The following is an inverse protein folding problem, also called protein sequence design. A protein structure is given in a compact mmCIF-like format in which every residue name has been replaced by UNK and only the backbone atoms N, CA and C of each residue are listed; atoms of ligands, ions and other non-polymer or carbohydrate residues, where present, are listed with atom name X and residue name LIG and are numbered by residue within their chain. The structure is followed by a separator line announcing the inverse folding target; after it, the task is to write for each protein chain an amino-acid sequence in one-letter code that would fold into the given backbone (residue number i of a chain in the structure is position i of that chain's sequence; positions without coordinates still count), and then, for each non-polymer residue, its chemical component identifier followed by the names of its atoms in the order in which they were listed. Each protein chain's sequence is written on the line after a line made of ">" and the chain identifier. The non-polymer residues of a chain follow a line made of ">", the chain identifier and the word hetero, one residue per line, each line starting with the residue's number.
data_IF_508944685365
#
_entry.id   IF_508944685365
#
_cell.length_a   1.000
_cell.length_b   1.000
_cell.length_c   1.000
_cell.angle_alpha   90.00
_cell.angle_beta   90.00
_cell.angle_gamma   90.00
#
_symmetry.space_group_name_H-M   'P 1'
#
loop_
_entity.id
_entity.type
_entity.pdbx_description
1 polymer ?
#
# COMPACT_ATOMS: atom_id res chain seq x y z
N UNK A 1 33.15 27.61 -28.32
CA UNK A 1 31.66 27.12 -28.72
C UNK A 1 31.76 25.48 -28.05
N UNK A 2 30.89 25.76 -27.06
CA UNK A 2 30.46 24.36 -26.55
C UNK A 2 29.52 24.03 -27.43
N UNK A 3 29.69 22.67 -27.77
CA UNK A 3 28.60 21.86 -28.94
C UNK A 3 27.06 21.47 -28.11
N UNK A 4 25.89 21.85 -28.64
CA UNK A 4 24.40 21.60 -27.80
C UNK A 4 24.20 20.24 -27.11
N UNK A 5 24.76 19.76 -28.04
CA UNK A 5 24.72 18.30 -28.08
C UNK A 5 25.72 17.31 -26.88
N UNK A 6 26.62 18.23 -26.25
CA UNK A 6 27.20 17.33 -25.01
C UNK A 6 26.51 18.25 -24.17
N UNK A 7 25.64 19.17 -24.10
CA UNK A 7 25.19 19.98 -22.77
C UNK A 7 23.78 18.89 -22.47
N UNK A 8 23.49 18.89 -23.86
CA UNK A 8 21.68 18.11 -23.73
C UNK A 8 21.81 16.70 -22.78
N UNK A 9 23.01 15.91 -23.40
CA UNK A 9 23.68 14.41 -22.59
C UNK A 9 23.50 14.77 -21.21
N UNK A 10 24.28 15.48 -20.75
CA UNK A 10 24.73 15.99 -19.72
C UNK A 10 23.00 16.03 -18.70
N UNK A 11 22.66 16.86 -19.44
CA UNK A 11 20.94 17.37 -19.11
C UNK A 11 20.15 16.15 -18.70
N UNK A 12 20.41 15.09 -19.68
CA UNK A 12 19.72 13.87 -19.62
C UNK A 12 20.00 13.08 -18.54
N UNK A 13 21.02 12.95 -18.17
CA UNK A 13 21.88 12.55 -16.86
C UNK A 13 21.24 12.44 -15.77
N UNK A 14 20.97 13.76 -15.63
CA UNK A 14 20.40 14.22 -14.20
C UNK A 14 19.28 13.80 -13.71
N UNK A 15 17.99 13.86 -15.16
CA UNK A 15 16.67 13.56 -14.48
C UNK A 15 16.86 11.30 -13.95
N UNK A 16 17.53 11.61 -14.35
CA UNK A 16 17.45 9.84 -13.56
C UNK A 16 17.74 9.41 -12.67
N UNK A 17 18.25 10.75 -11.74
CA UNK A 17 18.50 10.53 -10.20
C UNK A 17 17.55 11.06 -9.44
N UNK A 18 16.40 11.33 -10.13
CA UNK A 18 14.85 12.32 -9.48
C UNK A 18 14.31 10.68 -8.75
N UNK A 19 14.64 9.33 -8.82
CA UNK A 19 13.76 8.29 -8.15
C UNK A 19 13.55 8.30 -6.40
N UNK A 20 12.52 8.72 -6.62
CA UNK A 20 11.78 9.08 -5.04
C UNK A 20 12.40 8.06 -3.75
N UNK A 21 12.13 8.45 -2.62
CA UNK A 21 12.39 8.12 -1.08
C UNK A 21 11.61 6.75 -1.56
N UNK A 22 12.81 5.74 -1.72
CA UNK A 22 12.45 4.31 -1.43
C UNK A 22 12.06 3.80 -0.12
N UNK A 23 10.65 3.44 0.30
CA UNK A 23 10.38 3.07 0.84
C UNK A 23 10.56 1.59 1.54
N UNK A 24 11.45 1.77 2.58
CA UNK A 24 12.12 0.53 3.34
C UNK A 24 11.59 -0.15 4.48
N UNK A 25 11.28 -1.73 4.83
CA UNK A 25 10.80 -2.07 5.43
C UNK A 25 11.65 -2.23 6.74
N UNK A 26 11.64 -1.17 7.87
CA UNK A 26 12.94 -1.08 8.68
C UNK A 26 13.00 -2.24 9.81
N UNK A 27 11.71 -2.69 10.18
CA UNK A 27 11.35 -4.36 10.92
C UNK A 27 9.88 -4.98 10.66
N UNK A 28 10.47 -6.27 10.78
CA UNK A 28 9.31 -7.13 10.00
C UNK A 28 9.35 -8.18 11.36
N UNK A 29 8.14 -8.69 11.60
CA UNK A 29 7.93 -9.72 12.64
C UNK A 29 7.00 -10.65 12.35
N UNK A 30 7.57 -12.38 12.25
CA UNK A 30 6.90 -13.10 11.77
C UNK A 30 7.10 -14.24 12.64
N UNK A 31 5.71 -15.29 13.33
CA UNK A 31 6.20 -16.65 14.17
C UNK A 31 7.05 -17.12 13.86
N UNK A 32 8.14 -17.17 14.58
CA UNK A 32 9.58 -18.75 13.96
C UNK A 32 9.14 -19.89 13.24
N UNK A 33 8.96 -20.01 12.55
CA UNK A 33 8.70 -21.57 11.47
C UNK A 33 7.37 -21.25 10.83
N UNK A 34 6.50 -19.95 10.62
CA UNK A 34 5.95 -19.70 9.84
C UNK A 34 6.49 -19.34 8.38
N UNK A 35 6.28 -19.98 7.27
CA UNK A 35 6.66 -19.55 6.08
C UNK A 35 6.02 -19.28 5.18
N UNK A 36 4.99 -18.46 4.49
CA UNK A 36 3.88 -17.75 3.96
C UNK A 36 4.72 -18.52 2.54
N UNK A 37 4.10 -19.71 2.14
CA UNK A 37 4.22 -20.15 0.56
C UNK A 37 3.54 -19.56 -0.28
N UNK A 38 4.21 -18.61 -1.22
CA UNK A 38 3.46 -18.25 -3.17
C UNK A 38 2.19 -19.29 -3.13
N UNK A 39 1.16 -18.49 -3.25
CA UNK A 39 -0.28 -18.86 -3.52
C UNK A 39 -0.95 -19.73 -2.12
N UNK A 40 -0.63 -19.51 -0.75
CA UNK A 40 -0.77 -19.85 0.28
C UNK A 40 -2.37 -19.61 0.02
N UNK A 41 -2.65 -18.03 -0.33
CA UNK A 41 -3.69 -17.07 -0.49
C UNK A 41 -4.14 -16.87 -1.70
N UNK A 42 -5.67 -17.30 -2.09
CA UNK A 42 -6.38 -17.14 -3.07
C UNK A 42 -6.97 -15.39 -3.14
N UNK A 43 -7.56 -15.21 -2.11
CA UNK A 43 -8.46 -14.10 -2.23
C UNK A 43 -8.20 -13.35 -1.07
N UNK A 44 -7.77 -12.12 -0.94
CA UNK A 44 -7.49 -11.58 0.17
C UNK A 44 -8.41 -10.67 0.87
N UNK A 45 -9.24 -10.46 1.93
CA UNK A 45 -10.10 -9.07 2.01
C UNK A 45 -8.90 -7.94 2.63
N UNK A 46 -8.21 -6.73 2.68
CA UNK A 46 -7.90 -5.99 2.74
C UNK A 46 -8.59 -5.08 3.11
N UNK A 47 -8.04 -4.50 4.17
CA UNK A 47 -8.86 -3.42 5.50
C UNK A 47 -7.14 -2.48 5.88
N UNK A 48 -7.66 -1.42 5.63
CA UNK A 48 -7.12 -0.09 6.11
C UNK A 48 -7.67 0.65 7.48
N UNK A 49 -6.68 0.61 8.52
CA UNK A 49 -7.49 1.32 9.84
C UNK A 49 -6.85 2.69 9.58
N UNK A 50 -7.63 3.52 8.80
CA UNK A 50 -6.77 4.63 8.48
C UNK A 50 -8.35 5.74 8.85
N UNK A 51 -7.93 6.58 9.67
CA UNK A 51 -9.20 7.35 9.93
C UNK A 51 -9.59 8.11 8.42
N UNK A 52 -8.91 8.83 7.65
CA UNK A 52 -8.94 9.28 6.42
C UNK A 52 -9.17 8.29 5.32
N UNK A 53 -10.40 8.67 4.23
CA UNK A 53 -11.48 8.14 4.02
C UNK A 53 -10.70 7.95 2.51
N UNK A 54 -10.19 9.03 1.72
CA UNK A 54 -9.27 9.20 0.82
C UNK A 54 -8.25 8.20 0.85
N UNK A 55 -7.41 8.46 1.94
CA UNK A 55 -6.10 7.65 2.40
C UNK A 55 -6.22 6.42 2.49
N UNK A 56 -6.99 5.96 2.94
CA UNK A 56 -7.73 4.27 3.54
C UNK A 56 -8.02 3.80 1.90
N UNK A 57 -8.84 4.49 1.18
CA UNK A 57 -9.09 3.98 0.01
C UNK A 57 -7.77 3.83 -0.86
N UNK A 58 -7.09 4.64 -1.07
CA UNK A 58 -5.72 4.65 -1.62
C UNK A 58 -4.65 3.70 -1.34
N UNK A 59 -4.79 3.49 -0.28
CA UNK A 59 -3.81 2.61 0.96
C UNK A 59 -4.05 1.26 0.43
N UNK A 60 -5.41 0.56 0.24
CA UNK A 60 -6.17 -0.61 -0.04
C UNK A 60 -6.15 -0.85 -1.77
N UNK A 61 -6.38 0.37 -1.92
CA UNK A 61 -5.93 0.21 -3.95
C UNK A 61 -4.84 0.07 -3.94
N UNK A 62 -3.53 0.49 -3.62
CA UNK A 62 -2.42 0.08 -3.32
C UNK A 62 -1.79 -0.98 -3.29
N UNK A 63 -2.59 -1.91 -2.15
CA UNK A 63 -2.13 -3.37 -1.92
C UNK A 63 -2.90 -4.00 -2.52
N UNK A 64 -3.82 -4.19 -3.31
CA UNK A 64 -4.50 -4.91 -3.93
C UNK A 64 -3.80 -5.00 -5.18
N UNK A 65 -3.27 -3.88 -6.13
CA UNK A 65 -2.03 -3.94 -6.85
C UNK A 65 -1.41 -5.00 -6.85
N UNK A 66 -0.57 -4.69 -5.40
CA UNK A 66 0.64 -5.40 -4.98
C UNK A 66 0.13 -7.18 -5.34
N UNK A 67 -0.87 -7.52 -4.50
CA UNK A 67 -1.60 -8.83 -4.74
C UNK A 67 -1.95 -9.14 -6.37
N UNK A 68 -1.83 -8.54 -7.39
CA UNK A 68 -1.97 -8.33 -8.55
C UNK A 68 -3.30 -8.72 -8.94
N UNK A 69 -3.73 -8.28 -7.91
CA UNK A 69 -5.24 -8.10 -8.49
C UNK A 69 -6.37 -9.27 -7.71
N UNK A 70 -5.98 -10.29 -6.64
CA UNK A 70 -6.56 -11.02 -6.21
C UNK A 70 -7.24 -10.61 -4.45
N UNK A 71 -6.91 -9.29 -4.37
CA UNK A 71 -7.91 -8.64 -3.04
C UNK A 71 -8.98 -7.62 -3.85
N UNK A 72 -9.77 -7.88 -2.25
CA UNK A 72 -11.02 -7.14 -2.07
C UNK A 72 -10.75 -6.10 -1.02
N UNK A 73 -11.01 -4.78 -1.60
CA UNK A 73 -10.75 -3.57 -0.83
C UNK A 73 -12.65 -3.69 0.35
N UNK A 74 -11.63 -3.55 1.42
CA UNK A 74 -12.98 -3.45 2.28
C UNK A 74 -13.96 -2.46 2.31
N UNK A 75 -13.55 -1.04 1.76
CA UNK A 75 -14.51 0.16 1.37
C UNK A 75 -15.39 -0.81 0.45
N UNK A 76 -15.77 -1.63 -0.28
CA UNK A 76 -16.73 -1.68 -1.27
C UNK A 76 -17.19 -3.02 -0.61
N UNK A 77 -16.05 -4.01 0.12
CA UNK A 77 -17.21 -5.18 0.97
C UNK A 77 -17.72 -4.96 2.01
N UNK A 78 -17.47 -4.47 3.27
CA UNK A 78 -17.93 -4.54 4.48
C UNK A 78 -18.91 -3.34 4.45
N UNK A 79 -19.34 -2.44 3.22
CA UNK A 79 -20.55 -1.36 3.38
C UNK A 79 -21.33 -1.13 4.14
N UNK A 80 -22.12 -0.22 4.13
CA UNK A 80 -22.81 0.20 5.34
C UNK A 80 -23.87 -0.32 6.09
N UNK A 81 -23.86 -1.14 5.50
CA UNK A 81 -24.68 -2.55 6.68
C UNK A 81 -24.49 -3.60 7.55
N UNK A 82 -22.57 -3.24 7.88
CA UNK A 82 -22.10 -3.97 8.84
C UNK A 82 -22.32 -3.86 10.24
N UNK A 83 -22.94 -2.99 10.33
CA UNK A 83 -23.19 -2.42 12.11
C UNK A 83 -24.53 -3.38 11.92
N UNK A 84 -25.21 -4.05 10.92
CA UNK A 84 -26.33 -4.99 11.14
C UNK A 84 -25.88 -6.61 10.80
N UNK A 85 -24.68 -7.02 11.13
CA UNK A 85 -24.20 -8.30 10.40
C UNK A 85 -23.17 -8.68 12.09
N UNK A 86 -23.06 -9.56 12.33
CA UNK A 86 -22.59 -9.72 13.29
C UNK A 86 -20.91 -10.92 13.44
N UNK A 87 -19.98 -11.24 13.80
CA UNK A 87 -18.84 -11.81 13.02
C UNK A 87 -19.30 -13.28 13.01
N UNK A 88 -20.29 -14.30 13.64
CA UNK A 88 -20.60 -15.09 12.49
C UNK A 88 -21.09 -14.67 11.26
N UNK A 89 -21.71 -14.16 11.24
CA UNK A 89 -22.55 -13.45 9.78
C UNK A 89 -20.89 -12.80 8.54
N UNK A 90 -20.10 -12.25 9.43
CA UNK A 90 -19.59 -11.60 8.53
C UNK A 90 -18.43 -12.73 7.78
N UNK A 91 -18.02 -13.54 9.09
CA UNK A 91 -17.35 -15.05 8.43
C UNK A 91 -17.98 -15.90 7.33
N UNK A 92 -19.67 -16.46 7.47
CA UNK A 92 -19.89 -17.21 6.82
C UNK A 92 -20.20 -16.35 5.43
N UNK A 93 -20.01 -15.10 5.40
CA UNK A 93 -20.28 -14.31 4.12
C UNK A 93 -18.85 -14.36 3.04
N UNK A 94 -17.80 -14.38 3.87
CA UNK A 94 -16.51 -14.09 3.59
C UNK A 94 -16.36 -15.20 3.11
N UNK A 95 -16.38 -16.79 3.77
CA UNK A 95 -16.13 -18.14 3.28
C UNK A 95 -16.90 -18.28 1.73
N UNK A 96 -18.24 -18.14 2.12
CA UNK A 96 -19.33 -18.11 0.32
C UNK A 96 -18.57 -17.15 -0.60
N UNK A 97 -18.11 -15.93 -0.52
CA UNK A 97 -17.13 -15.51 -1.18
C UNK A 97 -15.84 -15.73 -1.53
N UNK A 98 -15.50 -16.57 -0.97
CA UNK A 98 -14.14 -17.44 -1.59
C UNK A 98 -13.24 -17.00 -0.64
N UNK A 99 -13.52 -15.98 0.25
CA UNK A 99 -12.18 -15.15 0.86
C UNK A 99 -11.29 -16.06 2.09
N UNK A 100 -9.92 -16.19 1.91
CA UNK A 100 -9.46 -17.05 2.38
C UNK A 100 -8.50 -16.78 3.48
N UNK A 101 -8.03 -15.52 3.05
CA UNK A 101 -7.66 -14.27 4.62
C UNK A 101 -8.26 -13.60 4.63
N UNK A 102 -7.45 -12.12 5.38
CA UNK A 102 -7.93 -11.16 5.75
C UNK A 102 -6.21 -10.66 5.95
N UNK A 103 -6.24 -9.38 4.95
CA UNK A 103 -4.86 -8.19 5.52
C UNK A 103 -5.12 -7.49 6.09
N UNK A 104 -4.39 -7.06 7.31
CA UNK A 104 -4.96 -5.59 8.21
C UNK A 104 -3.69 -4.60 7.88
N UNK A 105 -4.07 -3.52 7.75
CA UNK A 105 -2.66 -2.54 7.36
C UNK A 105 -3.38 -1.52 8.48
N UNK A 106 -2.42 -0.95 8.96
CA UNK A 106 -2.44 0.24 10.12
C UNK A 106 -1.25 1.49 10.12
N UNK A 107 -1.93 2.81 9.89
CA UNK A 107 -0.80 3.65 9.81
C UNK A 107 -0.41 4.15 11.42
N UNK A 108 1.02 3.25 11.43
CA UNK A 108 1.83 3.75 12.76
C UNK A 108 2.29 5.24 13.00
N UNK A 109 3.01 6.18 11.65
CA UNK A 109 3.40 7.11 12.26
C UNK A 109 3.48 7.91 11.20
N UNK A 110 3.36 9.15 10.58
CA UNK A 110 3.39 10.15 9.62
C UNK A 110 4.64 11.18 9.90
N UNK A 111 6.26 10.83 9.52
CA UNK A 111 6.68 11.69 9.52
C UNK A 111 7.14 12.39 8.57
N UNK A 112 6.84 13.71 8.88
CA UNK A 112 7.21 14.83 7.44
C UNK A 112 8.41 15.53 7.64
N UNK A 113 9.67 14.85 6.79
CA UNK A 113 10.41 16.17 6.88
C UNK A 113 10.20 16.94 5.75
N UNK A 114 10.07 18.59 6.31
CA UNK A 114 11.08 19.46 5.43
C UNK A 114 11.50 19.90 5.29
N UNK A 115 12.79 20.04 4.00
CA UNK A 115 14.04 20.18 3.52
C UNK A 115 13.62 21.73 2.89
N UNK A 116 14.19 22.55 4.71
CA UNK A 116 14.44 24.23 4.07
C UNK A 116 15.62 24.23 3.05
N UNK A 117 15.21 25.50 2.09
CA UNK A 117 16.09 25.69 1.48
C UNK A 117 16.26 27.02 1.59
N UNK A 118 17.07 27.59 2.17
CA UNK A 118 17.46 29.19 2.68
C UNK A 118 17.25 29.85 1.08
N UNK A 119 16.68 31.15 1.13
CA UNK A 119 16.49 32.06 -0.35
C UNK A 119 17.37 32.00 -0.33
N UNK A 120 18.59 31.91 -1.51
CA UNK A 120 19.29 33.11 -1.92
C UNK A 120 19.26 34.44 -2.52
N UNK A 121 19.81 35.48 -1.36
CA UNK A 121 19.29 36.78 -1.82
C UNK A 121 20.99 37.23 -3.05
#
# INVERSE_FOLDING_TARGET
>A
MLRPTVSALTLFSLLLTACGPSTKVVQSWHKPGFTVEEGTYHKLLVIGLIKDEATRRAAEEQMIKNLKGDGIPSYGYIGADVEKINETGMTERMVKDGIDGVLIMRLVDVKKEQTYVPGST
#
